data_IF_850298157425
#
_entry.id   IF_850298157425
#
_cell.length_a   1.000
_cell.length_b   1.000
_cell.length_c   1.000
_cell.angle_alpha   90.00
_cell.angle_beta   90.00
_cell.angle_gamma   90.00
#
_symmetry.space_group_name_H-M   'P 1'
#
loop_
_entity.id
_entity.type
_entity.pdbx_description
1 polymer ?
#
# COMPACT_ATOMS: atom_id res chain seq x y z
N UNK A 1 -6.32 4.74 34.16
CA UNK A 1 -5.13 5.63 33.40
C UNK A 1 -4.33 5.25 32.77
N UNK A 2 -3.72 4.23 33.90
CA UNK A 2 -1.83 3.71 32.95
C UNK A 2 -2.66 2.13 31.76
N UNK A 3 -3.66 1.57 32.00
CA UNK A 3 -4.19 0.39 31.34
C UNK A 3 -4.13 0.64 29.90
N UNK A 4 -5.20 2.10 29.54
CA UNK A 4 -5.70 2.87 27.81
C UNK A 4 -3.91 2.94 28.15
N UNK A 5 -2.97 3.59 28.37
CA UNK A 5 -1.69 3.68 27.85
C UNK A 5 -0.83 2.57 27.10
N UNK A 6 -0.79 1.57 28.02
CA UNK A 6 -0.01 0.29 27.51
C UNK A 6 -1.14 -0.65 26.67
N UNK A 7 -1.97 -0.69 26.55
CA UNK A 7 -2.89 -1.48 25.04
C UNK A 7 -2.66 -0.21 23.84
N UNK A 8 -2.33 0.68 23.91
CA UNK A 8 -2.06 1.50 22.56
C UNK A 8 -0.29 1.74 22.05
N UNK A 9 0.20 1.81 23.32
CA UNK A 9 1.49 1.72 22.83
C UNK A 9 1.95 -0.07 21.99
N UNK A 10 1.06 -1.07 22.66
CA UNK A 10 1.06 -2.47 22.03
C UNK A 10 0.48 -2.68 20.66
N UNK A 11 -1.01 -1.31 20.38
CA UNK A 11 -0.98 -1.69 19.17
C UNK A 11 -0.42 -0.79 17.65
N UNK A 12 0.27 0.41 18.38
CA UNK A 12 1.42 0.76 17.22
C UNK A 12 3.21 0.22 17.44
N UNK A 13 2.98 -0.96 18.33
CA UNK A 13 4.09 -1.23 18.29
C UNK A 13 4.07 -2.97 17.24
N UNK A 14 2.56 -3.56 17.35
CA UNK A 14 2.07 -4.59 16.75
C UNK A 14 1.49 -4.26 15.23
N UNK A 15 1.33 -2.57 15.06
CA UNK A 15 1.43 -2.33 13.54
C UNK A 15 2.59 -1.93 12.70
N UNK A 16 3.81 -1.51 13.20
CA UNK A 16 4.85 -1.16 12.96
C UNK A 16 5.68 -2.61 12.85
N UNK A 17 5.38 -3.77 13.68
CA UNK A 17 6.05 -4.95 13.36
C UNK A 17 5.53 -5.67 12.57
N UNK A 18 4.24 -5.45 12.28
CA UNK A 18 3.72 -6.27 10.51
C UNK A 18 4.71 -5.41 9.55
N UNK A 19 4.66 -4.19 10.04
CA UNK A 19 5.27 -3.21 8.79
C UNK A 19 6.88 -3.80 7.99
N UNK A 20 7.13 -3.40 9.37
CA UNK A 20 8.71 -3.94 9.25
C UNK A 20 8.78 -5.76 8.91
N UNK A 21 7.82 -6.77 9.11
CA UNK A 21 7.30 -7.80 8.72
C UNK A 21 7.26 -8.01 7.34
N UNK A 22 6.16 -7.19 6.73
CA UNK A 22 5.88 -7.58 5.23
C UNK A 22 6.74 -6.70 4.38
N UNK A 23 6.74 -5.54 4.73
CA UNK A 23 7.72 -4.59 3.55
C UNK A 23 9.10 -4.64 3.87
N UNK A 24 9.48 -4.81 4.41
CA UNK A 24 10.88 -5.08 4.83
C UNK A 24 11.42 -6.49 4.90
N UNK A 25 11.27 -7.36 5.68
CA UNK A 25 11.90 -8.92 5.78
C UNK A 25 11.57 -9.66 4.82
N UNK A 26 9.75 -9.50 4.65
CA UNK A 26 9.17 -10.56 3.16
C UNK A 26 10.10 -10.20 2.18
N UNK A 27 10.31 -8.97 1.64
CA UNK A 27 10.49 -8.77 0.32
C UNK A 27 12.40 -9.49 0.29
N UNK A 28 12.87 -9.15 1.21
CA UNK A 28 14.56 -9.44 0.98
C UNK A 28 14.25 -11.08 1.58
N UNK A 29 13.47 -12.33 1.74
CA UNK A 29 13.56 -13.83 1.56
C UNK A 29 14.35 -14.22 0.21
N UNK A 30 13.62 -13.68 -0.50
CA UNK A 30 14.03 -14.24 -2.13
C UNK A 30 15.69 -13.98 -1.99
N UNK A 31 15.98 -12.49 -1.57
CA UNK A 31 17.43 -11.86 -2.08
C UNK A 31 18.83 -13.43 -1.06
N UNK A 32 18.13 -13.54 0.11
CA UNK A 32 18.76 -14.53 0.46
C UNK A 32 19.17 -15.97 0.28
N UNK A 33 18.31 -16.11 -0.85
CA UNK A 33 18.20 -17.51 -2.14
C UNK A 33 18.92 -17.25 -3.36
N UNK A 34 18.64 -15.71 -3.45
CA UNK A 34 19.02 -15.73 -5.13
C UNK A 34 20.26 -15.12 -5.26
N UNK A 35 20.76 -14.70 -4.13
CA UNK A 35 22.57 -13.90 -4.51
C UNK A 35 22.14 -12.59 -5.08
N UNK A 36 20.66 -12.04 -5.17
CA UNK A 36 21.00 -10.41 -5.64
C UNK A 36 21.91 -9.48 -4.96
N UNK A 37 22.02 -8.43 -5.36
CA UNK A 37 23.10 -7.26 -4.88
C UNK A 37 22.11 -6.53 -3.80
N UNK A 38 22.58 -6.15 -2.66
CA UNK A 38 21.81 -6.06 -1.88
C UNK A 38 21.71 -4.17 -1.88
N UNK A 39 22.61 -3.62 -2.39
CA UNK A 39 21.95 -2.13 -3.07
C UNK A 39 20.96 -2.03 -4.05
N UNK A 40 21.19 -2.84 -5.28
CA UNK A 40 19.63 -2.49 -6.17
C UNK A 40 18.60 -2.63 -5.18
N UNK A 41 18.39 -3.74 -4.22
CA UNK A 41 17.15 -3.94 -3.99
C UNK A 41 16.82 -3.17 -2.82
N UNK A 42 17.52 -2.53 -1.91
CA UNK A 42 17.50 -0.98 -1.16
C UNK A 42 17.07 -0.14 -2.41
N UNK A 43 17.82 0.15 -3.08
CA UNK A 43 17.36 1.25 -4.15
C UNK A 43 15.36 1.28 -4.65
N UNK A 44 15.46 -0.31 -5.21
CA UNK A 44 13.91 -0.87 -5.28
C UNK A 44 13.02 -0.82 -4.30
N UNK A 45 13.72 -1.22 -2.78
CA UNK A 45 12.54 -0.76 -1.88
C UNK A 45 12.38 0.67 -1.04
N UNK A 46 13.40 1.72 -1.67
CA UNK A 46 13.20 3.57 -1.55
C UNK A 46 12.81 3.68 -2.79
N UNK A 47 12.62 3.82 -3.98
CA UNK A 47 11.93 3.72 -4.76
C UNK A 47 10.43 3.80 -5.01
N UNK A 48 10.58 2.32 -4.53
CA UNK A 48 8.89 1.64 -4.33
C UNK A 48 8.31 2.36 -2.97
N UNK A 49 8.80 3.33 -2.32
CA UNK A 49 8.01 4.15 -1.03
C UNK A 49 8.08 6.01 -1.82
N UNK A 50 9.16 6.24 -2.29
CA UNK A 50 8.74 7.52 -2.98
C UNK A 50 7.70 7.14 -4.65
N UNK A 51 7.94 6.75 -5.42
CA UNK A 51 7.28 6.13 -6.45
C UNK A 51 6.18 5.41 -7.11
N UNK A 52 5.85 4.41 -5.87
CA UNK A 52 4.94 3.85 -5.70
C UNK A 52 4.72 2.51 -6.95
N UNK A 53 4.21 2.48 -7.73
CA UNK A 53 4.11 1.71 -8.42
C UNK A 53 4.95 1.87 -9.78
N UNK A 54 5.39 2.80 -9.55
CA UNK A 54 6.80 3.46 -10.90
C UNK A 54 7.73 2.93 -10.44
N UNK A 55 7.97 2.61 -9.67
CA UNK A 55 9.19 1.60 -8.69
C UNK A 55 9.69 0.44 -10.30
N UNK A 56 8.44 -0.06 -10.19
CA UNK A 56 8.77 -1.33 -11.32
C UNK A 56 9.78 -1.02 -12.65
N UNK A 57 10.44 0.06 -13.13
CA UNK A 57 10.98 0.72 -14.26
C UNK A 57 12.27 0.47 -13.63
N UNK A 58 12.32 1.03 -12.65
CA UNK A 58 13.56 1.25 -11.30
C UNK A 58 14.24 -0.01 -11.33
N UNK A 59 13.29 -1.11 -11.02
CA UNK A 59 14.14 -2.50 -10.35
C UNK A 59 14.30 -3.14 -11.74
N UNK A 60 14.11 -3.02 -12.91
CA UNK A 60 13.96 -3.19 -14.30
C UNK A 60 15.19 -3.14 -14.78
N UNK A 61 15.38 -1.56 -14.96
CA UNK A 61 16.74 -0.68 -15.17
C UNK A 61 18.16 -1.44 -14.05
N UNK A 62 17.64 -1.88 -13.65
CA UNK A 62 18.68 -2.67 -12.58
C UNK A 62 19.39 -3.79 -12.34
N UNK A 63 18.87 -4.24 -13.77
CA UNK A 63 18.88 -5.91 -14.28
C UNK A 63 18.07 -6.68 -13.42
N UNK A 64 16.89 -6.28 -12.83
CA UNK A 64 16.04 -7.26 -11.91
C UNK A 64 15.42 -8.29 -12.39
N UNK A 65 15.14 -9.50 -12.25
CA UNK A 65 13.75 -10.22 -13.00
C UNK A 65 12.90 -9.35 -12.55
N UNK A 66 11.35 -9.67 -13.61
CA UNK A 66 10.37 -8.97 -13.63
C UNK A 66 9.77 -9.21 -12.33
N UNK A 67 9.82 -10.70 -12.75
CA UNK A 67 8.84 -11.17 -11.40
C UNK A 67 9.32 -10.99 -9.39
N UNK A 68 10.33 -10.58 -9.33
CA UNK A 68 11.21 -10.56 -8.18
C UNK A 68 10.70 -9.13 -8.06
N UNK A 69 10.78 -7.80 -9.04
CA UNK A 69 10.73 -6.43 -9.08
C UNK A 69 9.34 -6.55 -8.04
N UNK A 70 8.28 -7.42 -9.03
CA UNK A 70 6.72 -7.11 -8.68
C UNK A 70 6.89 -7.71 -7.51
N UNK A 71 7.38 -8.68 -6.80
CA UNK A 71 7.15 -9.37 -5.13
C UNK A 71 7.45 -8.67 -4.60
N UNK A 72 8.67 -7.24 -4.99
CA UNK A 72 9.15 -6.80 -3.28
C UNK A 72 8.35 -5.31 -3.79
N UNK A 73 7.69 -5.12 -4.86
CA UNK A 73 6.89 -3.83 -5.21
C UNK A 73 5.30 -4.34 -3.98
N UNK A 74 4.93 -4.77 -4.19
CA UNK A 74 3.88 -5.57 -3.86
C UNK A 74 3.86 -5.87 -2.65
N UNK A 75 4.88 -6.47 -1.62
CA UNK A 75 5.18 -6.59 -0.31
C UNK A 75 4.98 -5.30 0.06
N UNK A 76 6.07 -4.63 -0.61
CA UNK A 76 5.95 -3.14 0.12
C UNK A 76 4.87 -2.48 0.12
N UNK A 77 4.09 -2.37 -0.30
CA UNK A 77 3.04 -1.80 -0.66
C UNK A 77 1.74 -2.35 0.22
N UNK A 78 1.97 -3.51 0.31
CA UNK A 78 0.62 -4.03 0.91
C UNK A 78 1.50 -3.94 2.79
N UNK A 79 2.64 -3.62 3.05
CA UNK A 79 2.94 -3.60 4.79
C UNK A 79 2.52 -2.20 4.51
N UNK A 80 2.91 -0.80 3.72
CA UNK A 80 2.69 0.31 4.02
C UNK A 80 0.59 0.42 3.88
N UNK A 81 -0.07 -0.04 3.24
CA UNK A 81 -1.61 -0.24 3.52
C UNK A 81 -1.92 -1.01 4.68
N UNK A 82 -1.55 -1.80 5.15
CA UNK A 82 -1.73 -2.48 6.52
C UNK A 82 -1.42 -1.25 7.45
N UNK A 83 -0.13 -0.47 7.36
CA UNK A 83 0.61 0.24 8.41
C UNK A 83 -0.47 1.51 8.76
N UNK A 84 -0.98 2.00 7.69
CA UNK A 84 -2.20 3.28 7.62
C UNK A 84 -3.18 3.17 8.02
N UNK A 85 -3.83 1.40 7.93
CA UNK A 85 -5.10 1.10 8.29
C UNK A 85 -4.77 1.19 9.88
N UNK A 86 -3.79 0.39 10.25
CA UNK A 86 -3.60 0.58 11.78
C UNK A 86 -3.47 1.88 13.19
N UNK A 87 -2.85 2.47 12.19
CA UNK A 87 -2.45 3.97 12.76
C UNK A 87 -3.81 4.70 12.59
N UNK A 88 -4.45 4.50 11.24
CA UNK A 88 -5.87 5.35 11.35
C UNK A 88 -6.74 4.96 12.61
N UNK A 89 -6.95 3.39 12.57
CA UNK A 89 -7.43 2.99 13.46
C UNK A 89 -7.10 3.13 14.96
N UNK A 90 -6.15 3.65 15.46
CA UNK A 90 -5.36 3.41 16.45
C UNK A 90 -5.64 5.32 16.49
N UNK A 91 -5.79 6.11 15.84
CA UNK A 91 -5.61 7.45 15.82
C UNK A 91 -7.87 7.79 15.98
N UNK A 92 -8.20 7.32 15.82
CA UNK A 92 -9.90 6.84 16.01
C UNK A 92 -9.69 6.58 17.29
N UNK A 93 -9.27 5.78 17.82
CA UNK A 93 -9.49 5.06 19.46
C UNK A 93 -9.16 5.86 20.46
N UNK A 94 -8.31 7.13 19.78
CA UNK A 94 -7.45 7.84 21.04
C UNK A 94 -8.38 9.54 20.71
N UNK A 95 -9.22 9.32 19.72
CA UNK A 95 -9.77 10.79 19.76
C UNK A 95 -11.30 10.66 19.64
N UNK A 96 -12.43 10.99 20.44
CA UNK A 96 -13.55 11.36 20.17
C UNK A 96 -13.82 12.05 18.50
N UNK A 97 -13.23 13.64 19.20
CA UNK A 97 -13.11 14.45 18.25
C UNK A 97 -13.32 13.87 16.65
N UNK A 98 -12.08 12.98 16.65
CA UNK A 98 -11.88 12.54 14.88
C UNK A 98 -12.43 11.22 15.19
N UNK A 99 -13.54 10.25 16.24
CA UNK A 99 -14.18 9.57 15.83
C UNK A 99 -15.58 9.86 15.60
N UNK A 100 -15.87 11.30 16.02
CA UNK A 100 -16.91 11.54 15.57
C UNK A 100 -16.96 12.92 14.46
N UNK A 101 -15.84 13.22 14.02
CA UNK A 101 -15.95 13.53 12.84
C UNK A 101 -15.70 12.70 11.37
N UNK A 102 -15.40 11.63 11.91
CA UNK A 102 -15.49 10.12 10.85
C UNK A 102 -16.68 9.65 10.74
N UNK A 103 -17.55 9.78 11.70
CA UNK A 103 -18.86 9.47 11.84
C UNK A 103 -19.98 10.09 10.61
N UNK A 104 -19.32 11.43 11.48
CA UNK A 104 -20.13 12.27 10.01
C UNK A 104 -19.81 12.35 8.48
N UNK A 105 -18.39 11.84 8.88
CA UNK A 105 -17.85 11.99 6.92
C UNK A 105 -18.53 10.75 6.38
N UNK A 106 -18.72 9.30 7.26
CA UNK A 106 -19.20 8.46 6.62
C UNK A 106 -20.89 8.50 6.87
N UNK A 107 -21.53 9.39 7.33
CA UNK A 107 -22.46 9.74 7.16
C UNK A 107 -23.55 10.33 5.63
N UNK A 108 -22.41 11.53 5.39
CA UNK A 108 -22.08 12.22 4.24
C UNK A 108 -22.20 11.59 3.30
N UNK A 109 -21.12 10.67 3.29
CA UNK A 109 -20.80 9.45 2.48
C UNK A 109 -21.60 8.79 1.59
N UNK A 110 -22.42 8.56 2.42
CA UNK A 110 -23.73 7.48 2.40
C UNK A 110 -24.81 8.28 1.87
N UNK A 111 -24.82 9.37 2.40
CA UNK A 111 -26.25 10.48 1.78
C UNK A 111 -25.48 10.75 -0.29
N UNK A 112 -24.28 10.38 -0.06
CA UNK A 112 -23.56 10.84 -1.53
C UNK A 112 -24.12 9.93 -2.67
N UNK A 113 -24.88 10.07 -3.59
CA UNK A 113 -25.21 9.73 -4.76
C UNK A 113 -24.25 8.70 -5.81
N UNK A 114 -22.78 9.37 -5.41
CA UNK A 114 -21.57 9.21 -6.30
C UNK A 114 -21.02 8.15 -5.43
N UNK A 115 -21.17 7.89 -4.04
CA UNK A 115 -20.13 6.79 -3.36
C UNK A 115 -21.56 5.45 -3.34
N UNK A 116 -22.69 5.46 -3.79
CA UNK A 116 -23.75 4.49 -3.73
C UNK A 116 -23.65 4.01 -5.39
N UNK A 117 -23.32 4.88 -6.28
CA UNK A 117 -23.27 4.10 -7.44
C UNK A 117 -21.88 3.58 -7.92
N UNK A 118 -20.61 4.35 -7.56
CA UNK A 118 -19.21 3.31 -7.80
C UNK A 118 -18.58 2.68 -6.70
N UNK A 119 -19.15 3.00 -5.55
CA UNK A 119 -19.16 2.06 -4.31
C UNK A 119 -18.05 1.77 -3.63
N UNK A 120 -17.03 0.91 -3.50
CA UNK A 120 -15.55 0.47 -2.46
C UNK A 120 -14.87 0.06 -4.09
N UNK A 121 -15.51 -0.09 -5.09
CA UNK A 121 -14.91 -0.75 -6.35
C UNK A 121 -14.12 0.61 -7.12
N UNK A 122 -14.27 1.71 -6.81
CA UNK A 122 -13.79 2.63 -7.78
C UNK A 122 -12.49 2.92 -6.93
N UNK A 123 -12.02 2.04 -5.68
CA UNK A 123 -10.90 1.93 -5.24
C UNK A 123 -9.73 1.80 -6.48
N UNK A 124 -10.07 0.56 -7.08
CA UNK A 124 -9.29 0.41 -8.08
C UNK A 124 -8.66 1.20 -8.95
N UNK A 125 -9.95 1.70 -9.96
CA UNK A 125 -8.97 2.86 -10.65
C UNK A 125 -8.26 4.13 -9.42
N UNK A 126 -9.07 4.19 -8.72
CA UNK A 126 -8.28 5.44 -7.73
C UNK A 126 -6.88 5.20 -7.25
N UNK A 127 -6.32 3.98 -7.20
CA UNK A 127 -5.32 3.75 -7.14
C UNK A 127 -4.69 3.84 -7.74
N UNK A 128 -4.67 3.21 -9.21
CA UNK A 128 -4.20 3.98 -10.48
C UNK A 128 -3.89 4.89 -10.71
N UNK A 129 -4.77 5.83 -10.31
CA UNK A 129 -4.48 7.29 -10.78
C UNK A 129 -3.94 8.15 -9.46
N UNK A 130 -3.98 7.77 -7.98
CA UNK A 130 -3.55 8.58 -7.06
C UNK A 130 -2.81 8.05 -6.34
N UNK A 131 -2.68 6.88 -6.33
CA UNK A 131 -1.68 5.84 -5.57
C UNK A 131 -2.29 5.19 -4.44
N UNK A 132 -1.67 4.50 -3.71
CA UNK A 132 -2.12 4.21 -2.27
C UNK A 132 -2.01 4.73 -0.97
N UNK A 133 -1.38 5.99 -0.54
CA UNK A 133 -1.21 6.78 0.12
C UNK A 133 -2.34 7.92 0.21
N UNK A 134 -2.82 7.52 -0.73
CA UNK A 134 -4.19 8.58 -0.98
C UNK A 134 -5.41 7.55 -0.92
N UNK A 135 -5.77 6.45 -1.30
CA UNK A 135 -7.15 5.86 -1.39
C UNK A 135 -6.75 5.08 -0.23
N UNK A 136 -5.49 4.67 0.78
CA UNK A 136 -6.20 4.16 2.24
C UNK A 136 -6.48 4.70 3.18
N UNK A 137 -6.12 6.19 3.18
CA UNK A 137 -7.03 6.98 3.91
C UNK A 137 -8.26 7.60 3.65
N UNK A 138 -8.65 7.73 2.49
CA UNK A 138 -10.05 8.03 1.73
C UNK A 138 -10.76 6.37 2.14
N UNK A 139 -10.57 5.33 2.01
CA UNK A 139 -11.24 4.38 2.31
C UNK A 139 -11.57 4.13 3.74
N UNK A 140 -10.78 4.77 4.62
CA UNK A 140 -11.09 4.80 6.09
C UNK A 140 -12.10 5.34 6.32
N UNK A 141 -11.58 6.91 5.92
CA UNK A 141 -12.86 8.15 5.86
C UNK A 141 -14.05 7.86 5.88
N UNK A 142 -14.47 6.80 4.49
CA UNK A 142 -15.46 6.59 3.66
C UNK A 142 -16.12 5.17 4.82
N UNK A 143 -15.64 4.79 6.02
CA UNK A 143 -16.28 3.95 6.63
C UNK A 143 -16.10 2.18 5.85
N UNK A 144 -15.64 2.42 4.68
CA UNK A 144 -15.46 1.11 4.13
C UNK A 144 -14.89 0.44 4.97
N UNK A 145 -15.66 -1.24 4.85
CA UNK A 145 -14.92 -2.29 5.13
C UNK A 145 -13.45 -2.06 5.26
N UNK A 146 -12.31 -2.66 6.24
CA UNK A 146 -11.35 -2.50 6.02
C UNK A 146 -11.13 -3.99 5.41
N UNK A 147 -11.27 -4.99 5.26
CA UNK A 147 -10.90 -5.85 4.58
C UNK A 147 -10.93 -6.00 2.93
N UNK A 148 -11.98 -5.58 2.46
CA UNK A 148 -12.36 -5.08 1.38
C UNK A 148 -11.54 -4.49 0.90
N UNK A 149 -11.36 -2.98 1.22
CA UNK A 149 -10.89 -2.07 0.62
C UNK A 149 -8.97 -2.19 0.66
N UNK A 150 -8.63 -3.04 1.57
CA UNK A 150 -7.18 -3.72 1.61
C UNK A 150 -7.31 -4.44 0.22
N UNK A 151 -7.65 -5.49 -0.22
CA UNK A 151 -8.22 -6.36 -1.06
C UNK A 151 -7.93 -5.82 -2.43
N UNK A 152 -9.08 -4.32 -2.15
CA UNK A 152 -9.52 -3.88 -3.46
C UNK A 152 -8.19 -2.85 -4.09
N UNK A 153 -7.52 -2.37 -3.15
CA UNK A 153 -6.63 -1.27 -3.26
C UNK A 153 -4.67 -2.04 -3.64
N UNK A 154 -4.59 -3.18 -2.65
CA UNK A 154 -3.81 -3.91 -3.39
C UNK A 154 -3.87 -4.68 -4.71
N UNK A 155 -5.42 -5.25 -5.50
CA UNK A 155 -5.36 -5.89 -6.48
C UNK A 155 -5.74 -4.49 -7.55
N UNK A 156 -5.70 -3.02 -7.47
CA UNK A 156 -5.41 -2.43 -8.32
C UNK A 156 -3.71 -1.67 -8.50
N UNK A 157 -3.29 -1.78 -7.09
CA UNK A 157 -1.82 -1.36 -7.04
C UNK A 157 -1.34 -2.60 -7.74
N UNK A 158 -1.59 -3.85 -7.95
CA UNK A 158 -0.95 -5.06 -8.31
C UNK A 158 -0.85 -5.12 -9.91
N UNK A 159 -1.90 -4.38 -10.32
CA UNK A 159 -2.46 -4.16 -12.22
C UNK A 159 -1.34 -3.47 -12.44
N UNK A 160 -1.39 -1.99 -11.91
CA UNK A 160 -1.01 -0.76 -12.59
C UNK A 160 0.69 -1.36 -12.04
N UNK A 161 1.21 -1.79 -10.86
CA UNK A 161 2.44 -2.45 -11.08
C UNK A 161 3.39 -3.43 -11.75
N UNK A 162 2.07 -4.65 -11.91
CA UNK A 162 2.42 -5.24 -13.51
C UNK A 162 2.25 -4.40 -14.74
N UNK A 163 1.48 -3.96 -14.61
CA UNK A 163 1.06 -2.58 -16.50
C UNK A 163 2.62 -2.13 -16.49
N UNK A 164 3.14 -1.51 -15.62
CA UNK A 164 4.25 -0.76 -15.34
C UNK A 164 5.58 -1.35 -16.30
N UNK A 165 6.03 -2.62 -15.57
CA UNK A 165 6.40 -3.75 -15.90
C UNK A 165 6.26 -4.45 -16.91
N UNK A 166 5.18 -4.49 -17.06
CA UNK A 166 4.83 -4.69 -19.00
C UNK A 166 5.46 -3.63 -19.89
N UNK A 167 4.72 -2.70 -19.46
CA UNK A 167 5.38 -1.18 -20.08
C UNK A 167 6.79 -0.99 -20.61
N UNK A 168 7.86 -1.47 -19.30
CA UNK A 168 8.94 -1.41 -19.16
C UNK A 168 9.76 -2.20 -20.15
N UNK A 169 9.42 -3.31 -20.19
CA UNK A 169 10.04 -4.69 -20.72
C UNK A 169 9.76 -4.62 -22.53
N UNK A 170 8.28 -4.09 -22.93
CA UNK A 170 8.42 -3.20 -24.28
C UNK A 170 8.96 -2.51 -24.97
N UNK A 171 9.04 -0.98 -23.93
CA UNK A 171 10.02 -0.23 -24.32
C UNK A 171 11.73 -0.18 -24.57
N UNK A 172 12.14 -1.57 -23.38
CA UNK A 172 13.07 -1.77 -23.69
C UNK A 172 13.89 -3.29 -24.96
N UNK A 173 12.75 -3.60 -25.30
CA UNK A 173 12.61 -4.21 -26.24
C UNK A 173 12.71 -3.51 -27.52
N UNK A 174 12.23 -2.32 -27.68
CA UNK A 174 11.86 -1.19 -28.82
C UNK A 174 13.53 -0.56 -28.90
N UNK A 175 14.10 -0.23 -27.54
CA UNK A 175 15.24 0.12 -27.59
C UNK A 175 16.70 -0.38 -28.29
N UNK A 176 16.47 -1.74 -27.97
CA UNK A 176 17.48 -2.60 -28.38
C UNK A 176 17.32 -3.60 -28.88
N UNK A 177 16.26 -3.28 -29.94
CA UNK A 177 15.82 -4.08 -31.14
C UNK A 177 16.95 -3.35 -32.47
#
# INVERSE_FOLDING_TARGET
MAELSIGHFRQFGTAIGKFLLIAIILPLIPVLILGLPAGGILALMASTFVIEYGAGPVGIGLGMPPVFVLWVVVCVALGITLLFFDILDALAGHSARVSTFLARAEERAKRSNLVSRHGIYGLIPGVMIRGIYVCSPVSWILGWNRKYSIVLIFSGYTLAATGSILVTLGILKLFFT
#
